data_IF_197825604675
#
_entry.id   IF_197825604675
#
_cell.length_a   1.000
_cell.length_b   1.000
_cell.length_c   1.000
_cell.angle_alpha   90.00
_cell.angle_beta   90.00
_cell.angle_gamma   90.00
#
_symmetry.space_group_name_H-M   'P 1'
#
loop_
_entity.id
_entity.type
_entity.pdbx_description
1 polymer ?
#
# COMPACT_ATOMS: atom_id res chain seq x y z
N UNK A 1 -2.83 -9.34 5.11
CA UNK A 1 -2.32 -9.87 4.05
C UNK A 1 -1.17 -10.40 4.05
N UNK A 2 -0.38 -10.73 3.28
CA UNK A 2 0.95 -11.92 3.33
C UNK A 2 2.36 -10.70 3.39
N UNK A 3 3.01 -11.50 4.64
CA UNK A 3 3.98 -10.41 4.43
C UNK A 3 5.06 -10.25 3.12
N UNK A 4 4.60 -11.07 2.11
CA UNK A 4 5.63 -11.59 0.59
C UNK A 4 4.44 -10.18 -0.37
N UNK A 5 3.12 -10.23 0.02
CA UNK A 5 2.10 -9.34 -1.18
C UNK A 5 2.78 -7.61 -0.18
N UNK A 6 2.91 -7.14 0.80
CA UNK A 6 3.31 -6.23 1.86
C UNK A 6 4.05 -5.76 0.99
N UNK A 7 5.47 -6.92 0.80
CA UNK A 7 6.71 -6.60 0.37
C UNK A 7 6.96 -5.60 -1.20
N UNK A 8 6.14 -6.60 -1.81
CA UNK A 8 6.02 -6.11 -2.88
C UNK A 8 5.30 -4.61 -3.42
N UNK A 9 4.38 -4.65 -2.62
CA UNK A 9 3.81 -3.30 -2.52
C UNK A 9 4.95 -2.17 -2.44
N UNK A 10 5.58 -2.27 -1.13
CA UNK A 10 6.48 -1.67 -0.68
C UNK A 10 7.91 -1.29 -1.78
N UNK A 11 8.30 -2.23 -2.22
CA UNK A 11 9.15 -2.51 -3.71
C UNK A 11 8.41 -1.57 -4.65
N UNK A 12 7.41 -1.62 -4.73
CA UNK A 12 6.97 -1.08 -6.30
C UNK A 12 6.74 0.73 -5.78
N UNK A 13 6.14 0.84 -4.86
CA UNK A 13 6.24 2.10 -3.79
C UNK A 13 7.86 2.93 -3.95
N UNK A 14 9.02 2.18 -3.51
CA UNK A 14 9.89 3.16 -3.56
C UNK A 14 10.60 2.71 -4.67
N UNK A 15 10.31 1.94 -5.90
CA UNK A 15 11.46 1.63 -6.86
C UNK A 15 10.56 2.83 -8.27
N UNK A 16 8.81 2.57 -8.42
CA UNK A 16 8.48 3.51 -9.22
C UNK A 16 7.81 4.60 -8.59
N UNK A 17 8.01 5.64 -9.25
CA UNK A 17 7.79 7.20 -8.48
C UNK A 17 6.01 7.28 -9.22
N UNK A 18 6.11 7.00 -10.30
CA UNK A 18 4.29 6.99 -11.05
C UNK A 18 3.23 6.34 -10.29
N UNK A 19 3.75 5.04 -9.63
CA UNK A 19 3.08 4.23 -8.51
C UNK A 19 2.99 4.94 -7.65
N UNK A 20 3.73 5.72 -6.98
CA UNK A 20 3.76 6.15 -5.60
C UNK A 20 2.44 7.41 -5.65
N UNK A 21 2.69 7.91 -7.11
CA UNK A 21 1.93 9.46 -6.95
C UNK A 21 0.88 8.28 -7.29
N UNK A 22 0.15 8.08 -8.18
CA UNK A 22 -0.81 6.81 -8.37
C UNK A 22 -1.42 6.61 -6.73
N UNK A 23 -0.77 6.12 -5.86
CA UNK A 23 -0.98 5.36 -4.81
C UNK A 23 -1.61 6.30 -3.76
N UNK A 24 -0.82 7.98 -3.67
CA UNK A 24 -1.16 8.48 -2.93
C UNK A 24 -2.95 9.36 -3.24
N UNK A 25 -3.20 9.66 -4.98
CA UNK A 25 -4.18 9.89 -5.40
C UNK A 25 -5.10 9.10 -5.38
N UNK A 26 -5.15 7.80 -5.83
CA UNK A 26 -6.36 6.52 -5.48
C UNK A 26 -5.43 5.28 -4.98
N UNK A 27 -5.52 4.86 -4.07
CA UNK A 27 -4.63 3.67 -3.23
C UNK A 27 -5.22 2.57 -3.77
N UNK A 28 -6.24 2.54 -3.51
CA UNK A 28 -7.25 1.27 -3.88
C UNK A 28 -7.36 0.69 -5.50
N UNK A 29 -7.34 1.66 -6.15
CA UNK A 29 -7.66 1.95 -7.73
C UNK A 29 -5.80 1.47 -8.35
N UNK A 30 -4.88 2.09 -7.79
CA UNK A 30 -3.51 2.14 -7.96
C UNK A 30 -3.20 0.62 -7.46
N UNK A 31 -3.58 -0.11 -6.52
CA UNK A 31 -3.28 -1.66 -6.09
C UNK A 31 -3.65 -2.39 -6.71
N UNK A 32 -5.54 -2.38 -7.30
CA UNK A 32 -6.14 -3.40 -7.75
C UNK A 32 -5.41 -3.28 -9.62
N UNK A 33 -5.30 -2.22 -10.14
CA UNK A 33 -4.37 -1.99 -11.45
C UNK A 33 -3.25 -2.79 -11.57
N UNK A 34 -2.31 -2.93 -10.12
CA UNK A 34 -1.09 -3.88 -10.28
C UNK A 34 -1.38 -5.48 -9.83
N UNK A 35 -2.96 -6.22 -9.93
CA UNK A 35 -3.32 -7.11 -9.64
C UNK A 35 -3.27 -7.62 -8.17
N UNK A 36 -2.71 -6.44 -7.39
CA UNK A 36 -3.54 -6.94 -5.93
C UNK A 36 -4.90 -7.04 -5.65
N UNK A 37 -5.24 -8.58 -5.07
CA UNK A 37 -6.80 -8.39 -4.46
C UNK A 37 -6.67 -8.44 -3.00
N UNK A 38 -7.66 -7.05 -2.40
CA UNK A 38 -7.43 -6.42 -0.90
C UNK A 38 -8.72 -7.09 0.14
N UNK A 39 -8.73 -7.98 0.79
CA UNK A 39 -9.57 -7.68 1.51
C UNK A 39 -10.31 -6.66 1.82
N UNK A 40 -11.25 -6.73 2.52
CA UNK A 40 -12.54 -5.31 3.18
C UNK A 40 -11.65 -4.65 3.86
N UNK A 41 -10.81 -5.11 5.10
CA UNK A 41 -9.95 -4.85 6.11
C UNK A 41 -9.00 -4.06 5.52
N UNK A 42 -8.50 -4.74 4.93
CA UNK A 42 -6.96 -3.90 4.20
C UNK A 42 -7.60 -3.03 3.50
N UNK A 43 -8.66 -3.02 2.64
CA UNK A 43 -9.16 -1.85 1.54
C UNK A 43 -9.19 -0.37 2.61
N UNK A 44 -9.94 -1.11 3.87
CA UNK A 44 -10.30 0.34 4.67
C UNK A 44 -8.74 0.80 5.65
N UNK A 45 -7.82 -0.18 5.26
CA UNK A 45 -6.00 0.45 5.99
C UNK A 45 -5.73 1.53 4.44
N UNK A 46 -5.80 0.93 3.70
CA UNK A 46 -5.30 1.90 2.08
C UNK A 46 -6.29 3.06 1.83
N UNK A 47 -7.46 3.19 2.84
CA UNK A 47 -7.91 4.03 2.12
C UNK A 47 -7.82 4.88 3.62
N UNK A 48 -7.56 4.77 4.21
CA UNK A 48 -7.47 5.93 5.50
C UNK A 48 -5.91 6.14 5.60
N UNK A 49 -5.18 6.07 4.40
CA UNK A 49 -3.56 6.18 4.50
C UNK A 49 -3.25 7.64 4.22
N UNK A 50 -2.80 8.32 5.09
CA UNK A 50 -2.36 9.39 5.30
C UNK A 50 -1.15 9.90 5.41
N UNK A 51 0.01 9.20 4.76
CA UNK A 51 1.32 9.23 4.15
C UNK A 51 1.75 10.05 3.47
N UNK A 52 2.36 11.20 3.48
CA UNK A 52 3.07 11.97 2.69
C UNK A 52 4.21 11.10 1.88
N UNK A 53 4.99 10.75 2.97
CA UNK A 53 6.33 10.50 2.52
C UNK A 53 6.47 8.94 2.92
N UNK A 54 7.15 7.97 1.30
CA UNK A 54 7.41 6.61 1.22
C UNK A 54 8.10 6.05 2.46
N UNK A 55 8.44 6.41 3.78
CA UNK A 55 9.28 5.79 4.62
C UNK A 55 7.73 6.05 5.83
N UNK A 56 6.73 6.94 6.22
CA UNK A 56 5.47 7.05 5.95
C UNK A 56 4.29 5.90 6.18
N UNK A 57 4.72 5.77 4.66
CA UNK A 57 3.82 4.83 4.25
C UNK A 57 4.25 3.27 4.55
N UNK A 58 5.56 2.91 4.36
CA UNK A 58 6.30 1.60 4.54
C UNK A 58 5.82 1.48 6.31
N UNK A 59 5.90 2.33 7.24
CA UNK A 59 5.87 2.15 8.99
C UNK A 59 4.26 1.45 8.83
N UNK A 60 3.64 2.55 8.19
CA UNK A 60 2.40 2.79 8.74
C UNK A 60 1.37 1.28 7.66
N UNK A 61 2.10 0.38 6.41
CA UNK A 61 1.42 -0.61 5.96
C UNK A 61 2.14 -1.98 7.42
N UNK A 62 2.87 -1.55 7.64
CA UNK A 62 3.98 -2.50 9.09
C UNK A 62 3.15 -2.70 9.93
N UNK A 63 2.48 -1.57 10.45
CA UNK A 63 2.28 -1.19 12.09
C UNK A 63 0.82 -2.10 12.01
N UNK A 64 0.10 -1.56 10.70
CA UNK A 64 -1.26 -2.30 10.44
C UNK A 64 -1.53 -3.63 9.75
N UNK A 65 -0.57 -4.20 9.02
CA UNK A 65 -1.06 -4.89 8.58
C UNK A 65 0.10 -5.99 8.41
N UNK A 66 1.15 -5.88 9.16
CA UNK A 66 2.25 -7.40 9.74
C UNK A 66 1.76 -8.27 10.75
N UNK A 67 0.78 -7.72 11.30
CA UNK A 67 0.38 -8.39 12.46
C UNK A 67 -1.10 -9.20 12.50
N UNK A 68 -1.73 -9.27 11.33
CA UNK A 68 -2.90 -10.18 10.72
C UNK A 68 -2.77 -11.43 10.32
#
# INVERSE_FOLDING_TARGET
>A
MSWKTINQILGLATADQEFWKALQTNPLATIHSQGFELTAEEQEVFKNMEAETISEFCRYLLDKLSST
#
